data_IF_364642034578
#
_entry.id   IF_364642034578
#
_cell.length_a   1.000
_cell.length_b   1.000
_cell.length_c   1.000
_cell.angle_alpha   90.00
_cell.angle_beta   90.00
_cell.angle_gamma   90.00
#
_symmetry.space_group_name_H-M   'P 1'
#
loop_
_entity.id
_entity.type
_entity.pdbx_description
1 polymer ?
#
# COMPACT_ATOMS: atom_id res chain seq x y z
N UNK A 1 50.29 22.58 -28.73
CA UNK A 1 49.71 21.46 -27.42
C UNK A 1 49.65 21.88 -26.22
N UNK A 2 49.51 23.01 -25.55
CA UNK A 2 49.24 23.31 -24.79
C UNK A 2 47.17 23.76 -24.86
N UNK A 3 46.82 23.88 -25.88
CA UNK A 3 45.56 24.28 -25.84
C UNK A 3 44.50 23.00 -25.93
N UNK A 4 44.94 21.73 -26.37
CA UNK A 4 44.34 20.59 -26.58
C UNK A 4 43.96 19.84 -24.92
N UNK A 5 45.21 20.09 -24.10
CA UNK A 5 45.06 19.49 -23.40
C UNK A 5 43.88 20.20 -22.01
N UNK A 6 43.90 21.93 -22.28
CA UNK A 6 43.05 22.27 -21.87
C UNK A 6 41.22 21.87 -22.35
N UNK A 7 40.91 21.87 -23.27
CA UNK A 7 39.69 21.27 -23.83
C UNK A 7 39.38 19.96 -23.36
N UNK A 8 40.21 19.08 -23.41
CA UNK A 8 39.89 17.87 -22.99
C UNK A 8 39.39 17.83 -21.03
N UNK A 9 40.29 18.73 -20.79
CA UNK A 9 39.68 18.95 -18.70
C UNK A 9 38.57 19.46 -19.14
N UNK A 10 38.30 20.29 -19.77
CA UNK A 10 36.95 21.11 -19.76
C UNK A 10 35.91 19.80 -20.09
N UNK A 11 36.02 19.29 -20.88
CA UNK A 11 35.18 18.02 -21.50
C UNK A 11 34.72 17.07 -20.00
N UNK A 12 35.77 16.85 -19.79
CA UNK A 12 36.05 16.09 -18.36
C UNK A 12 35.17 16.30 -17.04
N UNK A 13 35.18 17.30 -16.99
CA UNK A 13 34.75 18.13 -15.96
C UNK A 13 33.47 18.10 -16.34
N UNK A 14 32.97 18.12 -17.53
CA UNK A 14 31.69 18.53 -18.24
C UNK A 14 30.50 17.03 -17.95
N UNK A 15 31.16 16.45 -18.25
CA UNK A 15 30.85 14.73 -17.77
C UNK A 15 30.26 14.04 -16.49
N UNK A 16 30.95 15.20 -15.45
CA UNK A 16 30.90 14.77 -14.14
C UNK A 16 29.73 15.25 -13.64
N UNK A 17 28.88 16.36 -14.22
CA UNK A 17 27.82 17.44 -14.04
C UNK A 17 26.52 16.53 -14.07
N UNK A 18 26.35 15.75 -14.74
CA UNK A 18 25.30 14.92 -14.89
C UNK A 18 24.57 13.83 -14.32
N UNK A 19 25.58 13.20 -13.23
CA UNK A 19 25.05 12.43 -12.60
C UNK A 19 24.12 13.02 -11.50
N UNK A 20 22.59 13.13 -12.26
CA UNK A 20 21.43 13.66 -11.39
C UNK A 20 21.17 11.97 -10.46
N UNK A 21 21.38 12.46 -9.11
CA UNK A 21 20.88 11.24 -8.69
C UNK A 21 19.89 10.47 -9.34
N UNK A 22 19.90 9.67 -9.70
CA UNK A 22 18.14 8.78 -9.81
C UNK A 22 17.93 8.06 -8.44
N UNK A 23 17.69 8.81 -8.00
CA UNK A 23 16.82 8.75 -6.62
C UNK A 23 15.54 8.15 -6.99
N UNK A 24 15.48 6.53 -7.33
CA UNK A 24 14.54 5.53 -7.23
C UNK A 24 13.58 6.18 -6.32
N UNK A 25 12.73 7.01 -5.91
CA UNK A 25 11.76 7.74 -5.39
C UNK A 25 10.43 6.23 -4.99
N UNK A 26 11.04 5.66 -4.38
CA UNK A 26 9.79 4.50 -3.78
C UNK A 26 8.63 5.14 -3.68
N UNK A 27 8.30 4.79 -4.69
CA UNK A 27 6.41 5.09 -4.84
C UNK A 27 5.66 4.81 -3.72
N UNK A 28 4.83 5.76 -3.30
CA UNK A 28 3.99 5.56 -1.97
C UNK A 28 2.75 5.25 -2.36
N UNK A 29 2.34 4.32 -2.54
CA UNK A 29 0.59 3.98 -2.73
C UNK A 29 -0.31 4.05 -1.32
N UNK A 30 -1.16 4.90 -1.03
CA UNK A 30 -1.98 4.88 -0.35
C UNK A 30 -3.84 4.57 -0.69
N UNK A 31 -4.34 4.27 -0.17
CA UNK A 31 -5.87 4.24 0.08
C UNK A 31 -6.97 3.74 1.20
N UNK A 32 -8.19 4.38 1.57
CA UNK A 32 -8.57 4.04 2.01
C UNK A 32 -9.73 3.50 1.80
N UNK A 33 -10.19 2.17 2.36
CA UNK A 33 -11.39 1.38 2.06
C UNK A 33 -12.15 1.45 3.31
N UNK A 34 -14.04 1.61 3.03
CA UNK A 34 -14.83 1.34 3.85
C UNK A 34 -15.08 -0.04 4.37
N UNK A 35 -15.74 -0.76 4.81
CA UNK A 35 -16.04 -1.86 5.48
C UNK A 35 -17.11 -2.74 4.41
N UNK A 36 -17.59 -2.33 3.92
CA UNK A 36 -18.24 -2.87 2.60
C UNK A 36 -16.94 -3.24 1.20
N UNK A 37 -15.87 -2.84 1.30
CA UNK A 37 -15.00 -2.83 0.53
C UNK A 37 -14.78 -1.45 -0.71
N UNK A 38 -15.57 -0.42 -0.30
CA UNK A 38 -16.08 0.86 -1.21
C UNK A 38 -14.33 1.79 -0.95
N UNK A 39 -13.61 1.60 -1.94
CA UNK A 39 -12.18 2.75 -2.05
C UNK A 39 -13.37 3.90 -2.02
N UNK A 40 -13.11 4.66 -0.67
CA UNK A 40 -13.31 6.21 -0.16
C UNK A 40 -12.09 7.03 -1.25
N UNK A 41 -10.79 6.56 -0.83
CA UNK A 41 -9.57 8.00 -1.41
C UNK A 41 -8.33 6.92 -1.67
N UNK A 42 -7.92 7.31 -2.85
CA UNK A 42 -6.63 6.65 -2.68
C UNK A 42 -6.06 7.34 -3.69
N UNK A 43 -4.28 7.34 -3.56
CA UNK A 43 -3.38 8.31 -3.93
C UNK A 43 -1.92 7.61 -4.39
N UNK A 44 -1.73 7.29 -5.49
CA UNK A 44 -2.32 7.83 -6.80
C UNK A 44 -3.68 6.97 -7.16
N UNK A 45 -4.33 6.87 -7.86
CA UNK A 45 -5.11 6.00 -8.72
C UNK A 45 -4.25 4.58 -9.21
N UNK A 46 -4.82 2.98 -8.45
CA UNK A 46 -3.47 2.15 -8.17
C UNK A 46 -4.28 0.47 -7.62
N UNK A 47 -5.64 1.09 -7.17
CA UNK A 47 -6.84 -0.27 -6.81
C UNK A 47 -7.54 -0.42 -7.76
N UNK A 48 -7.70 -1.48 -8.40
CA UNK A 48 -9.16 -1.95 -9.44
C UNK A 48 -10.00 -2.25 -8.67
N UNK A 49 -9.81 -3.05 -8.21
CA UNK A 49 -11.24 -3.80 -7.33
C UNK A 49 -10.75 -3.86 -5.52
N UNK A 50 -11.90 -4.17 -5.57
CA UNK A 50 -11.86 -4.78 -3.36
C UNK A 50 -13.04 -5.67 -3.62
N UNK A 51 -12.63 -7.10 -3.28
CA UNK A 51 -13.49 -7.66 -3.07
C UNK A 51 -13.70 -8.40 -1.69
N UNK A 52 -14.78 -7.79 -1.22
CA UNK A 52 -14.71 -8.28 0.24
C UNK A 52 -15.79 -9.63 0.41
N UNK A 53 -14.89 -10.70 1.42
CA UNK A 53 -15.63 -12.03 1.67
C UNK A 53 -15.70 -11.85 3.27
N UNK A 54 -16.81 -11.57 3.98
CA UNK A 54 -17.17 -11.10 4.70
C UNK A 54 -17.83 -13.18 6.01
N UNK A 55 -17.02 -13.37 6.51
CA UNK A 55 -17.39 -14.79 7.49
C UNK A 55 -17.83 -14.40 8.63
N UNK A 56 -19.34 -14.61 8.62
CA UNK A 56 -19.56 -14.49 10.53
C UNK A 56 -18.57 -14.83 11.81
N UNK A 57 -19.25 -14.43 12.73
CA UNK A 57 -17.73 -14.88 13.65
C UNK A 57 -16.60 -15.28 13.14
N UNK A 58 -15.74 -14.46 12.88
CA UNK A 58 -14.68 -15.12 12.11
C UNK A 58 -13.95 -13.58 11.43
N UNK A 59 -13.10 -13.99 10.69
CA UNK A 59 -12.76 -12.40 9.94
C UNK A 59 -13.28 -11.99 8.89
N UNK A 60 -13.08 -11.16 8.48
CA UNK A 60 -13.32 -9.92 7.16
C UNK A 60 -12.15 -10.40 6.15
N UNK A 61 -12.09 -10.99 4.63
CA UNK A 61 -11.20 -10.92 4.23
C UNK A 61 -11.29 -9.45 2.85
N UNK A 62 -10.78 -9.22 2.70
CA UNK A 62 -10.60 -7.74 1.29
C UNK A 62 -9.50 -7.94 0.73
N UNK A 63 -10.14 -8.66 -0.58
CA UNK A 63 -8.78 -8.63 -2.00
C UNK A 63 -8.47 -7.86 -2.91
N UNK A 64 -7.84 -6.78 -2.20
CA UNK A 64 -7.68 -5.78 -3.54
C UNK A 64 -6.68 -6.19 -3.81
N UNK A 65 -6.99 -5.56 -5.60
CA UNK A 65 -6.76 -6.05 -6.72
C UNK A 65 -6.01 -4.57 -7.23
N UNK A 66 -4.95 -4.70 -7.63
CA UNK A 66 -3.79 -3.59 -8.26
C UNK A 66 -4.46 -3.10 -9.70
N UNK A 67 -4.41 -2.61 -10.23
CA UNK A 67 -4.36 -1.90 -11.67
C UNK A 67 -2.68 -2.46 -12.65
N UNK A 68 -3.61 -3.04 -13.18
CA UNK A 68 -2.18 -3.81 -14.39
C UNK A 68 -1.06 -3.16 -14.61
N UNK A 69 0.16 -3.27 -14.03
CA UNK A 69 1.50 -2.64 -14.68
C UNK A 69 1.61 -1.24 -13.37
N UNK A 70 0.69 -1.20 -12.08
CA UNK A 70 1.30 -0.40 -10.81
C UNK A 70 2.17 -0.54 -10.09
N UNK A 71 2.79 -1.81 -10.22
CA UNK A 71 3.67 -2.36 -9.35
C UNK A 71 4.83 -2.65 -11.03
N UNK A 72 5.89 -2.79 -11.07
CA UNK A 72 7.16 -4.01 -11.89
C UNK A 72 7.22 -5.28 -10.97
N UNK A 73 7.48 -5.22 -9.74
CA UNK A 73 7.69 -6.26 -9.09
C UNK A 73 6.55 -6.32 -7.92
N UNK A 74 6.74 -7.28 -7.19
CA UNK A 74 5.92 -7.40 -5.78
C UNK A 74 6.07 -6.04 -5.08
N UNK A 75 5.09 -5.54 -4.20
CA UNK A 75 5.82 -4.35 -3.59
C UNK A 75 6.36 -4.86 -2.57
N UNK A 76 7.48 -4.33 -1.89
CA UNK A 76 8.37 -4.06 -1.15
C UNK A 76 7.68 -4.21 0.10
N UNK A 77 6.84 -3.52 0.36
CA UNK A 77 6.30 -2.82 1.79
C UNK A 77 4.89 -2.72 1.93
N UNK A 78 4.01 -3.47 2.54
CA UNK A 78 2.53 -2.98 2.75
C UNK A 78 2.07 -3.04 4.25
N UNK A 79 1.34 -1.99 4.77
CA UNK A 79 1.02 -2.11 6.07
C UNK A 79 -0.26 -1.45 5.94
N UNK A 80 -0.90 -2.14 6.66
CA UNK A 80 -2.58 -1.58 6.91
C UNK A 80 -2.78 -0.88 8.96
N UNK A 81 -4.47 -0.17 8.71
CA UNK A 81 -4.56 0.54 9.88
C UNK A 81 -5.87 -0.04 9.93
N UNK A 82 -6.79 -0.36 10.55
CA UNK A 82 -8.12 0.33 10.94
C UNK A 82 -8.54 1.75 11.16
N UNK A 83 -9.60 2.06 10.35
CA UNK A 83 -9.75 3.29 10.70
C UNK A 83 -11.18 3.81 10.96
N UNK A 84 -12.01 2.27 10.93
CA UNK A 84 -13.56 2.43 11.40
C UNK A 84 -13.37 2.88 13.31
N UNK A 85 -14.09 3.63 13.44
CA UNK A 85 -14.38 4.35 14.62
C UNK A 85 -15.98 4.08 14.63
N UNK A 86 -16.50 3.55 14.18
CA UNK A 86 -18.36 3.40 13.70
C UNK A 86 -19.40 2.70 15.02
N UNK A 87 -18.45 2.28 16.30
CA UNK A 87 -18.51 1.70 17.23
C UNK A 87 -17.45 1.78 18.27
N UNK A 88 -18.20 1.34 19.76
CA UNK A 88 -16.89 1.42 20.62
C UNK A 88 -16.42 0.36 20.19
N UNK A 89 -17.26 -1.00 20.03
CA UNK A 89 -16.53 -2.53 19.64
C UNK A 89 -15.68 -2.35 18.39
N UNK A 90 -15.68 -1.57 17.55
CA UNK A 90 -14.73 -1.11 16.89
C UNK A 90 -13.52 -0.45 16.98
N UNK A 91 -13.54 0.64 18.13
CA UNK A 91 -12.48 0.95 18.59
C UNK A 91 -11.87 0.93 19.65
N UNK A 92 -12.29 -0.50 20.81
CA UNK A 92 -11.44 -1.26 21.20
C UNK A 92 -10.77 -2.34 20.72
N UNK A 93 -11.92 -3.29 19.89
CA UNK A 93 -11.52 -4.52 19.69
C UNK A 93 -10.95 -4.85 17.97
N UNK A 94 -11.20 -3.74 17.09
CA UNK A 94 -10.79 -3.68 15.69
C UNK A 94 -9.32 -3.99 15.29
N UNK A 95 -9.26 -5.16 14.31
CA UNK A 95 -8.07 -5.30 14.14
C UNK A 95 -7.75 -5.00 12.46
N UNK A 96 -6.69 -4.94 11.89
CA UNK A 96 -6.73 -5.22 10.43
C UNK A 96 -5.24 -5.77 10.44
N UNK A 97 -4.76 -6.32 9.82
CA UNK A 97 -3.91 -6.84 8.81
C UNK A 97 -3.56 -7.55 7.53
N UNK A 98 -2.63 -7.57 7.17
CA UNK A 98 -2.25 -8.44 5.89
C UNK A 98 -2.32 -10.09 5.96
N UNK A 99 -3.38 -10.55 5.35
CA UNK A 99 -3.42 -12.35 4.74
C UNK A 99 -2.27 -12.75 4.54
N UNK A 100 -1.89 -12.02 3.88
CA UNK A 100 -0.30 -12.72 3.34
C UNK A 100 0.84 -11.81 2.43
N UNK A 101 1.89 -12.03 2.26
CA UNK A 101 2.91 -11.12 1.20
C UNK A 101 2.10 -10.93 0.60
N UNK A 102 2.36 -9.49 0.13
CA UNK A 102 1.90 -8.78 -1.46
C UNK A 102 2.30 -9.74 -2.68
N UNK A 103 1.75 -9.61 -3.45
CA UNK A 103 1.48 -10.28 -4.92
C UNK A 103 2.01 -8.64 -5.73
N UNK A 104 2.12 -9.26 -6.96
CA UNK A 104 2.61 -8.20 -7.87
C UNK A 104 1.25 -7.60 -8.29
N UNK A 105 0.19 -7.90 -8.12
CA UNK A 105 -0.70 -7.59 -8.51
C UNK A 105 -2.37 -7.48 -7.32
N UNK A 106 -2.15 -8.25 -6.35
CA UNK A 106 -3.07 -7.83 -5.13
C UNK A 106 -2.47 -8.19 -3.96
N UNK A 107 -3.29 -7.59 -2.84
CA UNK A 107 -3.00 -7.91 -1.49
C UNK A 107 -4.27 -8.20 -0.44
N UNK A 108 -4.36 -9.38 0.17
CA UNK A 108 -5.12 -9.27 1.27
C UNK A 108 -5.19 -8.97 2.39
N UNK A 109 -5.82 -7.98 3.00
CA UNK A 109 -6.36 -7.49 3.89
C UNK A 109 -7.08 -8.31 4.64
N UNK A 110 -6.84 -8.52 6.25
CA UNK A 110 -8.11 -9.17 7.06
C UNK A 110 -8.32 -8.53 8.36
N UNK A 111 -9.66 -8.06 8.39
CA UNK A 111 -10.21 -7.51 9.82
C UNK A 111 -10.97 -8.58 10.75
N UNK A 112 -10.92 -8.29 11.80
CA UNK A 112 -10.95 -9.04 13.19
C UNK A 112 -11.15 -7.83 14.28
N UNK A 113 -12.74 -8.60 15.01
CA UNK A 113 -12.33 -7.95 16.20
C UNK A 113 -11.70 -9.17 17.41
N UNK A 114 -11.37 -8.61 18.28
CA UNK A 114 -10.55 -9.70 18.81
C UNK A 114 -10.17 -8.76 20.35
N UNK A 115 -10.42 -9.62 21.64
CA UNK A 115 -10.53 -9.16 22.63
C UNK A 115 -11.59 -8.46 23.41
N UNK A 116 -13.11 -9.09 22.51
CA UNK A 116 -14.21 -8.97 22.94
C UNK A 116 -14.62 -10.38 24.21
N UNK A 117 -15.78 -10.52 24.41
CA UNK A 117 -16.04 -11.58 25.28
C UNK A 117 -17.22 -12.80 24.55
N UNK A 118 -17.81 -12.22 23.43
CA UNK A 118 -19.16 -12.20 22.84
C UNK A 118 -18.10 -12.79 21.17
N UNK A 119 -19.35 -13.37 20.69
CA UNK A 119 -18.80 -13.77 19.16
C UNK A 119 -18.64 -12.76 18.25
N UNK A 120 -17.52 -12.28 17.60
CA UNK A 120 -17.08 -11.18 16.63
C UNK A 120 -18.11 -10.23 15.48
N UNK A 121 -19.37 -11.45 15.43
CA UNK A 121 -20.39 -11.14 14.46
C UNK A 121 -19.88 -10.56 13.55
N UNK A 122 -20.08 -9.68 12.68
CA UNK A 122 -19.70 -8.70 11.61
C UNK A 122 -18.22 -8.28 12.13
N UNK A 123 -17.00 -8.51 10.95
CA UNK A 123 -15.90 -8.13 11.74
C UNK A 123 -15.38 -7.06 10.60
N UNK A 124 -16.63 -6.97 9.61
CA UNK A 124 -16.19 -5.95 8.43
C UNK A 124 -15.81 -4.35 9.01
N UNK A 125 -14.56 -3.68 8.29
CA UNK A 125 -14.24 -2.47 9.24
C UNK A 125 -13.26 -1.71 7.80
N UNK A 126 -13.77 -0.94 7.95
CA UNK A 126 -12.83 0.34 6.79
C UNK A 126 -11.33 0.11 8.05
N UNK A 127 -10.65 -0.02 6.62
CA UNK A 127 -8.91 0.48 6.76
C UNK A 127 -8.18 0.94 6.33
N UNK A 128 -7.18 2.03 5.98
CA UNK A 128 -6.02 2.78 5.88
C UNK A 128 -4.90 1.51 4.78
N UNK A 129 -4.72 1.33 3.86
CA UNK A 129 -4.05 0.45 3.14
C UNK A 129 -2.62 1.81 2.50
N UNK A 130 -1.46 1.42 3.18
CA UNK A 130 -0.12 1.63 1.95
C UNK A 130 0.29 0.23 1.86
N UNK A 131 0.90 0.87 0.54
CA UNK A 131 2.44 0.34 -0.09
C UNK A 131 3.53 0.91 -0.65
N UNK A 132 4.54 0.30 -1.01
CA UNK A 132 5.14 0.93 -1.42
C UNK A 132 6.09 0.09 -2.58
N UNK A 133 6.69 -0.12 -3.63
CA UNK A 133 7.69 -0.36 -4.34
C UNK A 133 8.61 -1.34 -3.91
#
# INVERSE_FOLDING_TARGET
MRFIKAAGAIMALLAMGTAVPVFAKNQIFTASIDKDGTITTQSPQWIKEVKLTAQPDYFSDYKVRFIPGTFKEKPGFCTVSVIDVSSNDHIFYGHAKLGSAPAINYVNVLTLKVGDNKPAGDSSMGFMLMCSE
#
